data_IF_316193767748
#
_entry.id   IF_316193767748
#
_cell.length_a   1.000
_cell.length_b   1.000
_cell.length_c   1.000
_cell.angle_alpha   90.00
_cell.angle_beta   90.00
_cell.angle_gamma   90.00
#
_symmetry.space_group_name_H-M   'P 1'
#
loop_
_entity.id
_entity.type
_entity.pdbx_description
1 polymer ?
#
# COMPACT_ATOMS: atom_id res chain seq x y z
N UNK A 1 4.64 -1.66 -5.54
CA UNK A 1 4.60 -0.92 -4.03
C UNK A 1 3.22 -1.76 -3.79
N UNK A 2 3.16 -2.35 -2.37
CA UNK A 2 1.91 -3.17 -1.78
C UNK A 2 1.30 -2.23 -0.57
N UNK A 3 0.58 -1.72 -0.53
CA UNK A 3 -0.26 -0.45 0.05
C UNK A 3 -0.60 -1.22 1.33
N UNK A 4 0.17 -1.17 2.60
CA UNK A 4 -0.23 -1.53 3.87
C UNK A 4 -2.16 -1.63 4.17
N UNK A 5 -2.48 -2.53 5.19
CA UNK A 5 -3.57 -2.64 5.64
C UNK A 5 -3.81 -3.24 6.85
N UNK A 6 -4.97 -3.60 7.93
CA UNK A 6 -4.59 -3.95 9.17
C UNK A 6 -4.32 -5.10 9.59
N UNK A 7 -3.31 -5.44 10.49
CA UNK A 7 -3.26 -6.61 10.95
C UNK A 7 -3.85 -6.93 12.48
N UNK A 8 -3.80 -8.21 12.93
CA UNK A 8 -4.67 -8.60 14.24
C UNK A 8 -3.77 -8.39 15.31
N UNK A 9 -3.97 -8.11 16.29
CA UNK A 9 -2.65 -8.27 17.64
C UNK A 9 -1.80 -9.20 17.90
N UNK A 10 -2.20 -10.32 17.15
CA UNK A 10 -1.19 -11.55 16.98
C UNK A 10 -0.27 -11.17 15.46
N UNK A 11 -0.87 -9.93 14.87
CA UNK A 11 -0.05 -10.15 13.55
C UNK A 11 -0.11 -10.86 12.31
N UNK A 12 -1.77 -11.65 12.75
CA UNK A 12 -2.09 -12.51 11.39
C UNK A 12 -2.31 -10.85 10.16
N UNK A 13 -1.98 -10.82 9.34
CA UNK A 13 -2.91 -10.21 8.06
C UNK A 13 -4.44 -10.21 8.13
N UNK A 14 -4.79 -9.03 7.98
CA UNK A 14 -6.23 -8.90 7.75
C UNK A 14 -6.59 -9.40 6.10
N UNK A 15 -8.07 -10.36 5.38
CA UNK A 15 -8.04 -10.24 4.39
C UNK A 15 -7.61 -9.16 3.20
N UNK A 16 -7.86 -8.06 3.74
CA UNK A 16 -7.64 -6.71 3.07
C UNK A 16 -6.13 -6.75 2.81
N UNK A 17 -5.51 -7.13 3.63
CA UNK A 17 -3.86 -6.94 3.35
C UNK A 17 -3.57 -8.71 2.63
N UNK A 18 -3.97 -9.57 2.79
CA UNK A 18 -3.76 -10.86 1.81
C UNK A 18 -3.85 -10.35 0.38
N UNK A 19 -5.32 -9.91 0.70
CA UNK A 19 -5.56 -10.17 -1.08
C UNK A 19 -4.71 -8.87 -1.89
N UNK A 20 -4.04 -7.90 -0.93
CA UNK A 20 -2.98 -6.79 -1.53
C UNK A 20 -1.83 -7.77 -1.67
N UNK A 21 -1.07 -8.66 -0.59
CA UNK A 21 -0.30 -9.02 -1.11
C UNK A 21 -0.08 -10.42 -2.49
N UNK A 22 -1.51 -11.05 -2.17
CA UNK A 22 -1.68 -11.63 -3.55
C UNK A 22 -1.49 -11.02 -4.53
N UNK A 23 -2.01 -9.99 -4.96
CA UNK A 23 -2.01 -9.39 -6.16
C UNK A 23 -1.00 -8.49 -6.27
N UNK A 24 -0.06 -8.09 -5.10
CA UNK A 24 1.64 -7.83 -5.66
C UNK A 24 2.09 -8.61 -5.99
N UNK A 25 1.85 -10.50 -5.80
CA UNK A 25 2.43 -11.39 -6.10
C UNK A 25 1.98 -11.58 -7.72
N UNK A 26 0.86 -11.44 -7.98
CA UNK A 26 0.73 -11.45 -9.51
C UNK A 26 1.54 -10.52 -9.98
N UNK A 27 1.40 -9.13 -9.63
CA UNK A 27 2.17 -7.83 -10.66
C UNK A 27 3.53 -8.33 -10.62
N UNK A 28 3.93 -8.81 -9.69
CA UNK A 28 5.31 -9.46 -9.46
C UNK A 28 5.55 -10.67 -10.51
N UNK A 29 4.80 -11.31 -10.79
CA UNK A 29 5.37 -11.96 -11.86
C UNK A 29 4.99 -12.04 -13.13
N UNK A 30 4.17 -10.88 -13.31
CA UNK A 30 3.80 -10.52 -14.54
C UNK A 30 4.93 -9.39 -14.98
N UNK A 31 5.54 -8.88 -14.12
CA UNK A 31 6.54 -7.92 -14.18
C UNK A 31 7.76 -8.84 -14.11
N UNK A 32 8.71 -9.58 -14.76
CA UNK A 32 9.67 -9.95 -14.56
C UNK A 32 11.24 -8.84 -14.53
N UNK A 33 11.38 -9.13 -13.13
CA UNK A 33 13.01 -7.96 -12.94
C UNK A 33 12.68 -7.29 -12.06
N UNK A 34 10.71 -6.42 -11.71
CA UNK A 34 10.28 -5.83 -10.59
C UNK A 34 10.79 -6.04 -9.56
N UNK A 35 10.49 -4.89 -8.34
CA UNK A 35 11.37 -5.19 -7.35
C UNK A 35 9.84 -4.77 -6.03
N UNK A 36 9.59 -5.29 -5.06
CA UNK A 36 8.51 -5.23 -4.05
C UNK A 36 8.86 -4.01 -3.28
N UNK A 37 8.23 -3.24 -3.27
CA UNK A 37 8.54 -2.56 -1.91
C UNK A 37 6.83 -2.50 -1.07
N UNK A 38 7.35 -3.04 0.11
CA UNK A 38 6.11 -2.89 1.24
C UNK A 38 5.93 -1.40 1.81
N UNK A 39 4.55 -1.16 1.85
CA UNK A 39 4.86 -0.04 3.26
C UNK A 39 3.29 -0.62 4.50
N UNK A 40 3.37 0.47 5.35
CA UNK A 40 2.89 0.29 6.51
C UNK A 40 3.84 -0.06 7.85
N UNK A 41 3.82 1.12 8.92
CA UNK A 41 4.27 0.48 10.32
C UNK A 41 3.05 0.25 11.24
N UNK A 42 2.60 1.22 12.41
CA UNK A 42 1.93 1.06 13.46
C UNK A 42 0.66 2.02 13.10
N UNK A 43 -0.20 1.21 14.15
CA UNK A 43 -1.25 2.22 14.26
C UNK A 43 -2.40 1.59 15.27
N UNK A 44 -3.28 2.24 16.16
CA UNK A 44 -4.11 1.80 17.05
C UNK A 44 -5.10 0.98 16.40
N UNK A 45 -5.12 1.72 14.92
CA UNK A 45 -6.68 0.72 14.28
C UNK A 45 -5.92 0.00 13.26
N UNK A 46 -4.65 -0.08 12.79
CA UNK A 46 -3.51 -0.60 11.95
C UNK A 46 -3.02 -1.62 12.24
N UNK A 47 -1.76 -1.69 12.90
CA UNK A 47 -0.97 -2.31 13.97
C UNK A 47 -0.53 -2.07 15.05
N UNK A 48 -1.43 -2.94 15.89
CA UNK A 48 -0.48 -2.65 17.15
C UNK A 48 0.64 -3.67 18.35
N UNK A 49 1.15 -4.08 16.93
CA UNK A 49 2.13 -5.48 17.14
C UNK A 49 3.76 -4.59 17.46
N UNK A 50 4.41 -5.77 17.97
CA UNK A 50 5.90 -4.77 18.49
C UNK A 50 6.56 -4.63 16.72
N UNK A 51 5.92 -5.57 15.95
CA UNK A 51 6.70 -5.49 14.53
C UNK A 51 6.28 -4.57 13.32
N UNK A 52 6.29 -3.83 12.64
CA UNK A 52 5.71 -3.30 11.65
C UNK A 52 5.14 -3.97 10.51
N UNK A 53 3.90 -3.54 9.84
CA UNK A 53 2.86 -4.17 8.98
C UNK A 53 3.24 -4.32 8.31
N UNK A 54 4.48 -3.57 7.61
CA UNK A 54 5.23 -4.24 5.64
C UNK A 54 6.21 -5.06 6.34
N UNK A 55 6.40 -5.96 7.44
CA UNK A 55 7.66 -6.98 7.54
C UNK A 55 6.34 -8.39 7.58
N UNK A 56 5.32 -8.02 8.00
CA UNK A 56 4.14 -9.13 8.18
C UNK A 56 4.00 -9.54 6.20
N UNK A 57 3.82 -8.47 5.73
CA UNK A 57 3.27 -8.17 4.23
C UNK A 57 4.69 -9.19 3.84
N UNK A 58 6.08 -8.57 3.76
CA UNK A 58 7.25 -9.31 3.68
C UNK A 58 7.43 -10.64 3.44
N UNK A 59 7.20 -11.08 4.64
CA UNK A 59 6.91 -12.30 5.09
C UNK A 59 6.25 -13.55 4.84
N UNK A 60 5.03 -12.89 4.60
CA UNK A 60 4.17 -13.20 3.79
C UNK A 60 4.44 -13.83 2.29
N UNK A 61 4.73 -12.86 1.31
CA UNK A 61 5.37 -12.46 -0.07
C UNK A 61 6.65 -13.78 0.03
N UNK A 62 7.28 -13.73 1.00
CA UNK A 62 8.85 -14.93 0.70
C UNK A 62 8.08 -16.59 1.13
N UNK A 63 6.55 -16.10 2.06
CA UNK A 63 6.06 -17.47 1.93
C UNK A 63 5.60 -18.15 1.06
N UNK A 64 5.27 -17.26 0.05
CA UNK A 64 4.29 -17.46 -1.38
C UNK A 64 5.36 -17.56 -2.42
N UNK A 65 6.72 -17.40 -2.41
CA UNK A 65 7.92 -17.68 -3.05
C UNK A 65 7.96 -16.10 -4.33
N UNK A 66 8.12 -15.07 -3.67
CA UNK A 66 8.61 -13.88 -4.28
C UNK A 66 10.03 -14.12 -3.85
N UNK A 67 11.42 -13.83 -4.74
CA UNK A 67 13.14 -14.04 -4.22
C UNK A 67 13.40 -13.11 -2.85
N UNK A 68 13.64 -13.28 -1.93
CA UNK A 68 14.05 -11.78 -1.29
C UNK A 68 14.93 -10.71 -1.85
N UNK A 69 15.28 -10.92 -2.59
CA UNK A 69 16.37 -10.23 -3.17
C UNK A 69 15.70 -8.71 -4.16
N UNK A 70 14.17 -9.48 -4.34
CA UNK A 70 13.70 -9.04 -4.93
C UNK A 70 12.36 -8.00 -4.50
N UNK A 71 12.32 -8.30 -3.06
CA UNK A 71 11.85 -7.85 -1.79
C UNK A 71 12.93 -6.61 -1.31
N UNK A 72 12.55 -5.14 -1.82
CA UNK A 72 13.39 -4.36 -0.87
C UNK A 72 13.13 -4.29 0.51
N UNK A 73 14.79 -4.59 1.15
CA UNK A 73 15.35 -4.73 2.21
C UNK A 73 14.56 -3.75 3.55
N UNK A 74 14.17 -3.05 3.11
CA UNK A 74 13.74 -1.54 4.10
C UNK A 74 12.51 -1.14 3.79
N UNK A 75 11.34 -1.59 4.48
CA UNK A 75 9.93 -1.08 4.06
C UNK A 75 9.31 -0.07 4.49
N UNK A 76 8.85 0.44 4.02
CA UNK A 76 8.29 2.32 4.37
C UNK A 76 7.43 2.00 5.38
N UNK A 77 7.66 2.59 6.59
CA UNK A 77 7.06 2.80 7.86
C UNK A 77 6.28 3.71 7.81
N UNK A 78 4.88 3.67 7.31
CA UNK A 78 4.02 4.70 6.79
C UNK A 78 2.39 4.68 8.27
N UNK A 79 1.99 5.31 8.53
CA UNK A 79 0.64 5.12 9.14
C UNK A 79 -0.56 5.33 8.42
N UNK A 80 -0.66 6.19 7.38
CA UNK A 80 -1.46 6.08 6.36
C UNK A 80 -0.62 6.24 4.74
N UNK A 81 -1.60 6.69 3.72
CA UNK A 81 -1.71 6.50 2.27
C UNK A 81 -1.31 7.42 2.02
N UNK A 82 -1.12 8.77 2.97
CA UNK A 82 0.04 10.05 2.54
C UNK A 82 1.57 9.88 2.94
N UNK A 83 1.51 9.03 3.94
CA UNK A 83 2.79 8.46 4.31
C UNK A 83 3.46 7.66 3.73
N UNK A 84 2.72 6.50 3.09
CA UNK A 84 2.90 5.62 2.67
C UNK A 84 3.62 6.59 0.97
N UNK A 85 3.23 7.36 0.08
CA UNK A 85 3.33 7.91 -1.02
C UNK A 85 4.68 8.97 -0.79
N UNK A 86 4.52 9.81 0.34
CA UNK A 86 5.46 10.96 1.10
C UNK A 86 6.60 10.23 1.66
N UNK A 87 6.99 8.83 2.16
CA UNK A 87 8.17 7.85 2.78
C UNK A 87 8.59 7.14 1.42
N UNK A 88 8.39 7.00 0.89
CA UNK A 88 8.34 5.97 -0.42
C UNK A 88 9.05 6.88 -1.17
N UNK A 89 9.28 8.47 -1.39
CA UNK A 89 9.49 9.78 -2.45
C UNK A 89 10.99 9.04 -2.76
N UNK A 90 11.90 8.87 -1.53
CA UNK A 90 13.52 8.91 -1.45
C UNK A 90 13.62 7.55 -2.04
N UNK A 91 13.08 6.66 -2.03
CA UNK A 91 13.77 5.43 -2.51
C UNK A 91 13.34 5.48 -3.82
N UNK A 92 11.83 5.72 -4.60
CA UNK A 92 11.54 6.11 -5.62
C UNK A 92 12.68 6.97 -6.70
N UNK A 93 13.20 8.08 -5.90
CA UNK A 93 13.99 8.72 -6.32
C UNK A 93 15.70 8.44 -6.76
N UNK A 94 16.01 8.03 -5.41
CA UNK A 94 17.03 6.88 -5.34
C UNK A 94 17.31 6.01 -6.70
N UNK A 95 16.57 5.37 -6.90
CA UNK A 95 16.88 4.45 -7.50
C UNK A 95 15.99 5.17 -9.12
N UNK A 96 16.09 6.17 -9.37
CA UNK A 96 15.60 6.49 -10.80
C UNK A 96 14.15 5.90 -11.14
N UNK A 97 13.35 5.20 -10.23
CA UNK A 97 12.27 4.35 -10.55
C UNK A 97 11.22 5.40 -11.77
N UNK A 98 10.81 5.00 -12.58
CA UNK A 98 10.38 5.19 -14.05
C UNK A 98 8.81 4.94 -14.38
N UNK A 99 8.34 3.51 -13.72
CA UNK A 99 7.16 3.28 -13.35
C UNK A 99 6.73 2.61 -12.11
N UNK A 100 5.98 2.59 -11.57
CA UNK A 100 5.57 2.15 -10.41
C UNK A 100 4.08 1.70 -10.24
N UNK A 101 4.08 0.28 -10.39
CA UNK A 101 3.07 -0.46 -9.59
C UNK A 101 2.52 -0.13 -8.62
N UNK A 102 0.94 0.09 -7.98
CA UNK A 102 0.85 0.32 -6.67
C UNK A 102 -0.46 -0.23 -6.46
N UNK A 103 -0.08 -1.56 -5.37
CA UNK A 103 -1.46 -2.46 -5.30
C UNK A 103 -2.38 -1.64 -4.09
N UNK A 104 -3.33 -1.62 -4.25
CA UNK A 104 -4.39 -1.23 -3.08
C UNK A 104 -5.75 -2.01 -3.36
N UNK A 105 -6.30 -2.03 -2.79
CA UNK A 105 -8.08 -2.17 -3.09
C UNK A 105 -8.72 -1.59 -3.90
N UNK A 106 -9.93 -2.39 -4.53
CA UNK A 106 -10.95 -1.66 -5.59
C UNK A 106 -11.53 -0.66 -4.73
N UNK A 107 -11.55 -0.72 -3.30
CA UNK A 107 -12.75 0.49 -2.86
C UNK A 107 -11.98 1.55 -2.86
N UNK A 108 -10.45 1.55 -2.55
CA UNK A 108 -9.74 2.72 -1.79
C UNK A 108 -8.87 3.27 -3.17
N UNK A 109 -9.17 2.65 -4.25
CA UNK A 109 -8.73 3.06 -5.58
C UNK A 109 -8.32 4.56 -5.61
N UNK A 110 -9.70 5.60 -5.65
CA UNK A 110 -9.75 6.37 -6.07
C UNK A 110 -8.95 7.54 -4.95
N UNK A 111 -8.72 7.18 -3.54
CA UNK A 111 -7.88 8.09 -2.94
C UNK A 111 -6.53 8.07 -2.91
N UNK A 112 -5.94 6.48 -3.36
CA UNK A 112 -4.99 6.49 -3.84
C UNK A 112 -4.05 7.17 -5.18
N UNK A 113 -4.87 6.55 -6.24
CA UNK A 113 -4.61 7.67 -7.44
C UNK A 113 -5.08 9.21 -7.22
N UNK A 114 -5.73 9.50 -5.96
CA UNK A 114 -5.45 11.22 -6.17
C UNK A 114 -4.11 11.58 -5.52
N UNK A 115 -3.88 10.71 -4.70
CA UNK A 115 -2.60 11.27 -3.62
C UNK A 115 -1.36 10.93 -4.31
N UNK A 116 -1.28 9.78 -5.16
CA UNK A 116 -0.12 9.09 -5.76
C UNK A 116 0.72 10.12 -7.15
N UNK A 117 -0.47 10.71 -7.44
CA UNK A 117 -0.59 11.32 -8.53
C UNK A 117 0.07 12.72 -8.80
N UNK A 118 -0.24 13.11 -7.73
CA UNK A 118 0.23 14.45 -7.12
C UNK A 118 2.03 14.12 -6.24
N UNK A 119 1.96 13.18 -5.54
CA UNK A 119 3.53 13.17 -5.17
C UNK A 119 4.31 12.52 -6.20
N UNK A 120 3.99 12.00 -7.23
CA UNK A 120 4.83 11.23 -8.18
C UNK A 120 4.49 11.65 -9.57
N UNK A 121 4.51 13.13 -9.96
CA UNK A 121 3.98 13.65 -11.23
C UNK A 121 4.77 13.56 -12.27
N UNK A 122 6.01 12.78 -12.35
CA UNK A 122 6.68 12.42 -13.24
C UNK A 122 7.08 11.16 -13.81
N UNK A 123 6.48 10.29 -12.56
CA UNK A 123 6.68 8.74 -12.67
C UNK A 123 5.04 7.98 -13.40
N UNK A 124 5.56 7.32 -14.19
CA UNK A 124 4.73 6.10 -14.63
C UNK A 124 3.89 5.47 -13.71
N UNK A 125 2.56 5.53 -13.45
CA UNK A 125 1.70 4.79 -12.35
C UNK A 125 0.77 3.87 -12.78
N UNK A 126 1.17 2.74 -12.72
CA UNK A 126 0.02 1.79 -13.07
C UNK A 126 -0.64 1.24 -11.74
N UNK A 127 -2.02 1.87 -11.70
CA UNK A 127 -2.57 0.90 -10.27
C UNK A 127 -3.36 -0.56 -10.47
N UNK A 128 -3.16 -1.04 -9.79
CA UNK A 128 -3.50 -2.56 -9.61
C UNK A 128 -4.26 -2.78 -8.32
N UNK A 129 -5.71 -3.01 -8.51
CA UNK A 129 -6.70 -2.82 -7.64
C UNK A 129 -6.89 -4.83 -6.78
N UNK A 130 -6.48 -5.25 -5.86
CA UNK A 130 -7.11 -6.45 -5.48
C UNK A 130 -8.13 -6.41 -4.85
N UNK A 131 -9.00 -7.46 -5.62
CA UNK A 131 -10.64 -7.69 -5.12
C UNK A 131 -10.79 -7.41 -4.05
N UNK A 132 -11.67 -7.09 -3.10
CA UNK A 132 -12.39 -7.49 -1.77
C UNK A 132 -13.99 -7.72 -2.21
N UNK A 133 -13.27 -9.55 -1.19
CA UNK A 133 -15.39 -9.58 -1.63
C UNK A 133 -15.70 -9.83 0.15
N UNK A 134 -16.56 -8.56 0.63
CA UNK A 134 -16.87 -8.76 1.46
C UNK A 134 -18.37 -8.83 1.23
N UNK A 135 -19.30 -8.81 2.39
CA UNK A 135 -20.78 -8.31 2.17
C UNK A 135 -21.25 -6.69 1.13
N UNK A 136 -22.45 -7.11 0.78
CA UNK A 136 -22.20 -5.62 0.22
C UNK A 136 -22.50 -4.29 1.59
N UNK A 137 -23.33 -4.62 2.45
CA UNK A 137 -23.15 -3.95 3.29
C UNK A 137 -21.85 -3.21 4.03
N UNK A 138 -20.84 -4.11 4.37
CA UNK A 138 -19.73 -3.77 4.70
C UNK A 138 -18.92 -3.08 3.53
N UNK A 139 -18.86 -3.66 2.40
CA UNK A 139 -18.57 -2.80 0.91
C UNK A 139 -18.95 -1.23 0.96
N UNK A 140 -20.08 -1.26 1.37
CA UNK A 140 -20.77 0.22 1.11
C UNK A 140 -19.94 0.80 2.18
N UNK A 141 -20.05 0.76 4.04
CA UNK A 141 -19.25 1.47 4.68
C UNK A 141 -18.01 1.62 4.43
N UNK A 142 -16.55 0.77 3.52
CA UNK A 142 -15.58 0.89 3.50
C UNK A 142 -15.94 2.11 2.15
N UNK A 143 -16.72 1.98 1.00
CA UNK A 143 -16.85 3.05 -0.18
C UNK A 143 -17.39 4.41 0.51
N UNK A 144 -18.06 4.76 1.40
CA UNK A 144 -18.52 5.43 2.51
C UNK A 144 -17.51 6.35 3.43
N UNK A 145 -16.47 5.66 3.70
CA UNK A 145 -15.16 6.00 4.41
C UNK A 145 -14.77 6.56 3.57
N UNK A 146 -13.78 5.71 2.53
CA UNK A 146 -13.04 6.27 1.12
C UNK A 146 -13.61 7.61 0.81
N UNK A 147 -15.06 7.49 0.78
CA UNK A 147 -15.49 8.91 -0.18
C UNK A 147 -15.00 10.28 0.65
N UNK A 148 -15.23 10.03 2.33
CA UNK A 148 -15.19 11.17 3.06
C UNK A 148 -13.75 11.75 2.85
N UNK A 149 -13.16 10.52 3.37
CA UNK A 149 -11.42 10.70 3.82
C UNK A 149 -11.08 11.37 2.25
N UNK A 150 -11.32 11.61 0.70
CA UNK A 150 -10.96 11.89 -0.02
C UNK A 150 -12.10 12.96 -0.34
N UNK A 151 -13.11 13.27 0.13
CA UNK A 151 -13.38 15.01 0.20
C UNK A 151 -12.40 15.63 1.20
N UNK A 152 -12.34 15.50 2.42
CA UNK A 152 -11.43 15.72 3.36
C UNK A 152 -9.85 16.63 2.64
N UNK A 153 -9.57 15.32 1.65
CA UNK A 153 -8.49 15.77 1.09
C UNK A 153 -7.73 16.13 0.14
N UNK A 154 -9.07 16.88 -0.23
CA UNK A 154 -9.59 17.47 -1.65
C UNK A 154 -9.73 18.80 -1.12
N UNK A 155 -10.51 19.32 0.37
CA UNK A 155 -10.51 20.47 0.55
C UNK A 155 -9.66 20.88 1.31
N UNK A 156 -8.26 20.29 2.33
CA UNK A 156 -7.50 20.78 2.50
C UNK A 156 -6.08 20.47 1.75
N UNK A 157 -6.05 20.13 0.94
CA UNK A 157 -5.15 19.78 0.49
C UNK A 157 -4.17 18.37 0.92
N UNK A 158 -3.14 18.14 0.04
CA UNK A 158 -2.28 17.13 0.40
C UNK A 158 -0.74 17.52 1.36
N UNK A 159 -0.88 17.58 2.42
CA UNK A 159 0.16 18.27 3.38
C UNK A 159 1.05 17.32 3.39
N UNK A 160 2.24 17.44 2.38
CA UNK A 160 3.35 16.76 2.52
C UNK A 160 4.10 17.50 4.05
N UNK A 161 4.15 16.73 5.19
CA UNK A 161 4.82 17.62 6.26
C UNK A 161 6.54 16.35 5.49
N UNK A 162 7.76 17.25 5.22
CA UNK A 162 8.82 16.86 5.13
C UNK A 162 9.40 15.75 6.34
N UNK A 163 9.84 14.63 5.77
CA UNK A 163 10.70 13.97 7.01
C UNK A 163 11.65 15.01 8.25
#
# INVERSE_FOLDING_TARGET
>A
MILGAPNDESGALSDIAVGRAEQGIEEHHNHPGSKVLCTGGFGGHFNTTPTPHARYVKEYLSAHGVPSEDIVEDPVLSHDTIEDAALSKPIVEKYAIRTLIVVTSDFHMKRVQYIFTRVFPKVDIIFSSARTDFSAERYEELRAHEKRELQKLKEEGILLTPP
#
